data_IF_712676834661
#
_entry.id   IF_712676834661
#
_cell.length_a   1.000
_cell.length_b   1.000
_cell.length_c   1.000
_cell.angle_alpha   90.00
_cell.angle_beta   90.00
_cell.angle_gamma   90.00
#
_symmetry.space_group_name_H-M   'P 1'
#
loop_
_entity.id
_entity.type
_entity.pdbx_description
1 polymer ?
#
# COMPACT_ATOMS: atom_id res chain seq x y z
N UNK A 1 4.47 -22.37 109.72
CA UNK A 1 5.71 -21.53 109.35
C UNK A 1 5.92 -22.21 108.83
N UNK A 2 6.02 -22.00 106.92
CA UNK A 2 7.16 -22.77 106.13
C UNK A 2 7.48 -21.75 105.23
N UNK A 3 8.80 -22.09 105.48
CA UNK A 3 9.73 -21.32 104.55
C UNK A 3 9.94 -21.27 103.08
N UNK A 4 8.72 -20.60 101.85
CA UNK A 4 9.23 -20.76 100.80
C UNK A 4 10.65 -20.46 100.31
N UNK A 5 11.20 -21.01 100.07
CA UNK A 5 12.79 -20.98 99.38
C UNK A 5 12.35 -20.60 98.02
N UNK A 6 13.45 -19.14 97.87
CA UNK A 6 13.71 -18.69 96.98
C UNK A 6 14.28 -19.34 95.77
N UNK A 7 13.53 -19.55 94.92
CA UNK A 7 14.01 -20.27 93.59
C UNK A 7 15.02 -19.59 92.86
N UNK A 8 15.97 -19.97 92.71
CA UNK A 8 17.11 -19.18 91.95
C UNK A 8 16.99 -18.97 90.32
N UNK A 9 16.85 -17.86 89.70
CA UNK A 9 16.86 -17.49 88.42
C UNK A 9 17.56 -18.19 87.50
N UNK A 10 17.70 -19.20 87.23
CA UNK A 10 18.06 -19.64 86.00
C UNK A 10 17.98 -18.57 84.56
N UNK A 11 18.39 -18.11 84.11
CA UNK A 11 18.40 -16.64 82.69
C UNK A 11 18.37 -17.40 81.80
N UNK A 12 18.54 -19.14 81.53
CA UNK A 12 18.65 -19.97 80.51
C UNK A 12 17.25 -20.90 80.21
N UNK A 13 16.52 -20.57 81.21
CA UNK A 13 15.02 -21.77 81.19
C UNK A 13 13.93 -20.96 80.32
N UNK A 14 13.88 -21.74 78.64
CA UNK A 14 12.89 -21.23 77.87
C UNK A 14 11.72 -21.62 77.99
N UNK A 15 11.54 -22.10 79.64
CA UNK A 15 10.00 -22.42 80.45
C UNK A 15 9.11 -20.45 79.81
N UNK A 16 8.65 -20.34 79.14
CA UNK A 16 7.53 -19.21 78.62
C UNK A 16 7.73 -18.86 77.51
N UNK A 17 9.26 -19.07 76.58
CA UNK A 17 8.90 -18.59 75.28
C UNK A 17 7.89 -19.71 74.25
N UNK A 18 6.83 -18.75 73.89
CA UNK A 18 6.09 -19.65 72.62
C UNK A 18 7.18 -20.44 72.40
N UNK A 19 7.31 -21.54 72.16
CA UNK A 19 7.72 -21.83 70.56
C UNK A 19 6.35 -21.92 69.85
N UNK A 20 6.44 -20.84 68.87
CA UNK A 20 5.64 -20.56 67.48
C UNK A 20 6.50 -21.67 66.36
N UNK A 21 5.74 -22.86 66.40
CA UNK A 21 6.55 -23.50 65.13
C UNK A 21 5.94 -22.98 64.17
N UNK A 22 6.70 -22.29 63.34
CA UNK A 22 6.96 -21.87 61.84
C UNK A 22 6.88 -22.76 61.06
N UNK A 23 6.05 -23.90 61.28
CA UNK A 23 6.23 -24.64 60.08
C UNK A 23 5.66 -24.41 59.03
N UNK A 24 4.83 -23.11 58.94
CA UNK A 24 3.84 -22.87 57.64
C UNK A 24 5.39 -22.11 56.85
N UNK A 25 6.48 -21.75 57.02
CA UNK A 25 7.28 -20.91 56.26
C UNK A 25 7.72 -21.96 55.55
N UNK A 26 8.31 -23.33 55.57
CA UNK A 26 8.78 -24.39 55.22
C UNK A 26 7.88 -24.44 53.28
N UNK A 27 6.61 -24.71 53.18
CA UNK A 27 5.90 -24.39 52.24
C UNK A 27 5.79 -23.78 51.01
N UNK A 28 5.39 -22.34 52.06
CA UNK A 28 5.80 -21.17 50.96
C UNK A 28 7.61 -20.80 50.65
N UNK A 29 8.40 -21.28 51.02
CA UNK A 29 9.60 -21.38 50.27
C UNK A 29 9.72 -22.27 49.74
N UNK A 30 9.20 -23.51 49.28
CA UNK A 30 8.97 -24.71 48.19
C UNK A 30 8.05 -24.09 46.72
N UNK A 31 7.25 -23.40 47.52
CA UNK A 31 6.09 -22.91 46.31
C UNK A 31 7.17 -21.79 45.57
N UNK A 32 7.55 -20.99 46.31
CA UNK A 32 8.80 -20.09 45.85
C UNK A 32 9.59 -20.57 44.63
N UNK A 33 10.04 -21.61 44.83
CA UNK A 33 11.75 -22.06 44.72
C UNK A 33 10.95 -22.87 43.33
N UNK A 34 9.65 -23.12 43.74
CA UNK A 34 8.89 -24.31 42.53
C UNK A 34 8.38 -23.17 41.32
N UNK A 35 7.59 -22.11 41.78
CA UNK A 35 7.52 -20.81 40.91
C UNK A 35 8.57 -20.67 39.77
N UNK A 36 9.65 -20.27 40.96
CA UNK A 36 10.48 -19.00 40.17
C UNK A 36 11.11 -20.65 39.39
N UNK A 37 11.30 -21.57 39.66
CA UNK A 37 11.71 -22.99 38.79
C UNK A 37 10.81 -22.88 37.42
N UNK A 38 9.57 -22.87 37.36
CA UNK A 38 8.38 -22.72 36.59
C UNK A 38 8.73 -21.51 35.56
N UNK A 39 8.54 -20.23 36.02
CA UNK A 39 9.25 -19.37 35.40
C UNK A 39 10.50 -19.21 34.86
N UNK A 40 11.57 -19.59 35.02
CA UNK A 40 12.73 -20.26 34.36
C UNK A 40 12.49 -21.13 33.14
N UNK A 41 11.89 -22.09 33.41
CA UNK A 41 11.70 -22.67 32.37
C UNK A 41 10.94 -22.12 31.01
N UNK A 42 10.02 -21.44 31.21
CA UNK A 42 9.18 -20.72 30.65
C UNK A 42 9.72 -19.58 29.69
N UNK A 43 11.10 -19.07 30.16
CA UNK A 43 11.70 -18.14 29.84
C UNK A 43 13.00 -19.05 29.08
N UNK A 44 13.52 -20.20 29.25
CA UNK A 44 14.54 -20.18 28.32
C UNK A 44 13.53 -21.73 26.89
N UNK A 45 12.13 -21.78 27.57
CA UNK A 45 11.34 -22.21 26.32
C UNK A 45 10.85 -21.38 25.41
N UNK A 46 10.81 -19.86 25.64
CA UNK A 46 10.47 -18.96 24.76
C UNK A 46 11.69 -18.14 24.48
N UNK A 47 13.02 -18.25 24.43
CA UNK A 47 14.46 -18.27 24.01
C UNK A 47 14.43 -19.35 22.85
N UNK A 48 14.48 -20.45 23.45
CA UNK A 48 14.65 -21.32 22.33
C UNK A 48 13.64 -21.44 20.97
N UNK A 49 12.67 -20.68 21.12
CA UNK A 49 11.21 -20.75 20.16
C UNK A 49 12.28 -19.45 19.45
N UNK A 50 12.45 -18.39 20.31
CA UNK A 50 12.83 -17.29 19.72
C UNK A 50 14.39 -17.67 18.59
N UNK A 51 15.16 -18.45 19.22
CA UNK A 51 16.80 -18.92 18.36
C UNK A 51 15.23 -19.29 16.87
N UNK A 52 15.00 -20.46 17.14
CA UNK A 52 14.44 -21.26 16.06
C UNK A 52 13.44 -20.29 14.72
N UNK A 53 12.59 -18.97 15.67
CA UNK A 53 12.43 -18.10 14.71
C UNK A 53 13.53 -17.44 13.72
N UNK A 54 14.59 -16.93 14.06
CA UNK A 54 15.63 -16.65 13.87
C UNK A 54 16.77 -17.22 12.65
N UNK A 55 16.30 -18.62 12.85
CA UNK A 55 17.05 -19.64 12.40
C UNK A 55 15.87 -20.12 10.75
N UNK A 56 14.91 -20.07 11.27
CA UNK A 56 13.99 -19.97 10.24
C UNK A 56 13.66 -18.90 8.80
N UNK A 57 13.86 -17.74 9.46
CA UNK A 57 13.97 -16.40 9.02
C UNK A 57 15.19 -15.94 8.23
N UNK A 58 16.37 -16.57 9.18
CA UNK A 58 17.61 -16.61 8.74
C UNK A 58 17.69 -17.21 6.89
N UNK A 59 17.57 -18.86 7.01
CA UNK A 59 16.74 -19.86 5.85
C UNK A 59 16.29 -18.92 5.11
N UNK A 60 15.08 -18.30 4.96
CA UNK A 60 14.06 -17.69 3.82
C UNK A 60 15.03 -16.76 3.03
N UNK A 61 15.54 -15.59 4.38
CA UNK A 61 16.31 -14.54 3.23
C UNK A 61 17.44 -15.39 2.54
N UNK A 62 18.02 -16.69 2.87
CA UNK A 62 19.19 -16.62 2.09
C UNK A 62 18.69 -17.54 0.44
N UNK A 63 17.23 -18.46 0.92
CA UNK A 63 17.07 -18.61 0.20
C UNK A 63 16.35 -17.46 -1.31
N UNK A 64 15.79 -16.23 -0.71
CA UNK A 64 15.41 -15.54 -1.68
C UNK A 64 16.42 -14.72 -2.08
N UNK A 65 17.79 -14.44 -1.70
CA UNK A 65 19.12 -13.88 -2.08
C UNK A 65 19.34 -14.85 -2.99
N UNK A 66 19.27 -16.30 -3.10
CA UNK A 66 19.84 -17.44 -4.11
C UNK A 66 19.11 -17.08 -5.45
N UNK A 67 17.60 -17.08 -5.04
CA UNK A 67 16.49 -16.92 -6.05
C UNK A 67 16.66 -15.70 -6.95
N UNK A 68 16.79 -14.19 -6.27
CA UNK A 68 17.23 -13.00 -6.98
C UNK A 68 18.17 -12.74 -7.35
N UNK A 69 19.61 -13.79 -7.00
CA UNK A 69 20.57 -13.63 -8.28
C UNK A 69 20.46 -14.73 -9.14
N UNK A 70 19.21 -15.69 -9.23
CA UNK A 70 18.96 -16.44 -10.47
C UNK A 70 17.93 -15.82 -11.43
N UNK A 71 17.54 -15.00 -10.69
CA UNK A 71 17.07 -13.79 -11.45
C UNK A 71 17.73 -12.87 -12.41
N UNK A 72 18.75 -12.17 -11.43
CA UNK A 72 19.63 -11.38 -11.75
C UNK A 72 20.62 -12.11 -13.21
N UNK A 73 21.13 -13.63 -13.31
CA UNK A 73 21.60 -14.91 -14.29
C UNK A 73 20.67 -14.80 -15.59
N UNK A 74 19.58 -14.75 -14.84
CA UNK A 74 18.59 -15.18 -16.47
C UNK A 74 18.26 -14.20 -16.64
N UNK A 75 18.00 -12.51 -16.48
CA UNK A 75 18.09 -11.32 -16.96
C UNK A 75 19.60 -11.25 -17.63
N UNK A 76 20.34 -11.31 -17.39
CA UNK A 76 21.63 -11.09 -18.07
C UNK A 76 21.82 -12.72 -18.90
N UNK A 77 20.95 -13.61 -19.36
CA UNK A 77 21.37 -15.07 -20.00
C UNK A 77 20.21 -14.69 -20.88
N UNK A 78 19.15 -14.00 -20.48
CA UNK A 78 17.96 -14.38 -21.79
C UNK A 78 18.36 -13.54 -22.89
N UNK A 79 19.96 -12.02 -22.59
CA UNK A 79 20.75 -11.67 -23.56
C UNK A 79 21.64 -12.50 -24.46
N UNK A 80 21.24 -13.70 -24.69
CA UNK A 80 21.50 -14.99 -25.75
C UNK A 80 20.82 -16.21 -25.63
N UNK A 81 19.73 -16.02 -26.80
CA UNK A 81 19.36 -16.95 -27.75
C UNK A 81 18.41 -16.39 -28.57
N UNK A 82 18.78 -17.34 -29.96
CA UNK A 82 18.19 -16.69 -31.24
C UNK A 82 16.99 -17.55 -31.90
N UNK A 83 16.16 -16.08 -32.32
CA UNK A 83 15.68 -16.16 -33.63
C UNK A 83 14.74 -17.91 -34.71
N UNK A 84 13.85 -17.75 -34.73
CA UNK A 84 13.29 -17.80 -35.73
C UNK A 84 11.95 -17.54 -36.70
N UNK A 85 11.77 -16.57 -37.36
CA UNK A 85 10.45 -16.58 -38.73
C UNK A 85 9.00 -16.49 -38.19
N UNK A 86 8.48 -15.16 -38.50
CA UNK A 86 8.32 -14.96 -39.42
C UNK A 86 7.18 -13.66 -39.37
N UNK A 87 7.79 -12.73 -40.79
CA UNK A 87 6.81 -11.74 -41.22
C UNK A 87 5.50 -11.70 -41.43
N UNK A 88 4.70 -10.67 -41.04
CA UNK A 88 3.59 -10.62 -41.87
C UNK A 88 2.85 -9.07 -41.05
N UNK A 89 2.48 -7.82 -42.22
CA UNK A 89 1.72 -6.92 -41.49
C UNK A 89 2.43 -5.37 -41.13
N UNK A 90 2.81 -5.38 -42.15
CA UNK A 90 2.59 -3.67 -42.49
C UNK A 90 3.16 -3.30 -43.94
N UNK A 91 1.98 -3.56 -44.88
CA UNK A 91 2.00 -3.22 -46.22
C UNK A 91 0.86 -2.39 -46.69
N UNK A 92 1.67 -1.34 -47.38
CA UNK A 92 0.45 0.16 -47.39
C UNK A 92 -0.44 -0.68 -48.70
N UNK A 93 -1.36 -0.31 -48.40
CA UNK A 93 -2.92 -0.84 -49.38
C UNK A 93 -2.82 -0.06 -50.45
N UNK A 94 -1.60 0.40 -51.15
CA UNK A 94 -1.57 0.92 -52.11
C UNK A 94 -0.94 -0.01 -53.51
N UNK A 95 -0.56 -1.36 -53.04
CA UNK A 95 0.18 -2.47 -54.40
C UNK A 95 -0.51 -3.71 -54.31
N UNK A 96 -1.82 -3.63 -54.86
CA UNK A 96 -2.55 -4.62 -54.86
C UNK A 96 -3.40 -4.90 -56.24
N UNK A 97 -2.64 -4.14 -57.06
CA UNK A 97 -3.19 -4.37 -58.48
C UNK A 97 -2.75 -5.26 -59.72
N UNK A 98 -1.50 -5.19 -59.21
CA UNK A 98 -0.40 -6.24 -59.99
C UNK A 98 -0.04 -7.49 -59.60
N UNK A 99 -0.06 -8.56 -60.64
CA UNK A 99 0.16 -9.79 -59.96
C UNK A 99 1.45 -10.14 -60.57
N UNK A 100 1.73 -11.23 -59.86
CA UNK A 100 3.04 -12.35 -60.73
C UNK A 100 4.59 -11.85 -60.04
N UNK A 101 5.08 -12.03 -59.38
CA UNK A 101 6.03 -12.71 -59.02
C UNK A 101 6.11 -13.39 -58.08
N UNK A 102 6.39 -14.85 -57.97
CA UNK A 102 6.69 -16.24 -57.14
C UNK A 102 8.23 -16.05 -56.73
N UNK A 103 8.70 -15.23 -55.34
CA UNK A 103 9.38 -15.08 -54.63
C UNK A 103 9.97 -16.55 -54.37
N UNK A 104 11.28 -17.43 -53.88
CA UNK A 104 11.62 -18.42 -53.70
C UNK A 104 12.53 -17.79 -52.73
N UNK A 105 12.44 -18.24 -51.23
CA UNK A 105 13.60 -17.86 -50.05
C UNK A 105 14.18 -18.81 -49.93
N UNK A 106 15.47 -18.70 -50.21
CA UNK A 106 16.79 -19.39 -49.87
C UNK A 106 17.12 -19.08 -48.25
N UNK A 107 17.10 -20.19 -47.43
CA UNK A 107 17.37 -20.59 -46.06
C UNK A 107 18.45 -20.82 -45.12
N UNK A 108 19.45 -19.71 -46.15
CA UNK A 108 20.73 -19.90 -45.07
C UNK A 108 21.34 -18.39 -45.10
N UNK A 109 20.80 -17.44 -43.74
CA UNK A 109 21.20 -16.31 -43.15
C UNK A 109 20.75 -16.15 -42.26
N UNK A 110 21.63 -16.33 -40.93
CA UNK A 110 22.00 -16.51 -39.53
C UNK A 110 22.66 -15.50 -38.87
N UNK A 111 22.38 -14.16 -39.74
CA UNK A 111 23.33 -12.61 -39.03
C UNK A 111 22.54 -12.38 -37.83
N UNK A 112 23.48 -12.08 -37.05
CA UNK A 112 23.19 -11.06 -35.45
C UNK A 112 22.37 -10.70 -35.31
N UNK A 113 21.76 -10.67 -34.24
CA UNK A 113 20.23 -9.86 -33.47
C UNK A 113 20.76 -8.85 -32.85
N UNK A 114 22.19 -8.45 -32.25
CA UNK A 114 22.56 -7.34 -31.90
C UNK A 114 22.33 -6.02 -33.10
N UNK A 115 22.71 -7.07 -35.02
CA UNK A 115 22.38 -5.88 -35.87
C UNK A 115 21.15 -5.29 -36.14
N UNK A 116 20.14 -5.63 -35.37
CA UNK A 116 18.78 -5.42 -35.78
C UNK A 116 18.65 -4.26 -34.36
N UNK A 117 19.03 -4.02 -33.32
CA UNK A 117 18.75 -3.29 -32.45
C UNK A 117 19.77 -2.15 -32.37
N UNK A 118 20.87 -2.02 -33.31
CA UNK A 118 21.49 -1.36 -34.21
C UNK A 118 21.65 -0.71 -35.62
N UNK A 119 19.85 -1.40 -35.93
CA UNK A 119 19.49 -0.73 -36.93
C UNK A 119 19.13 0.92 -36.30
N UNK A 120 19.81 1.68 -37.07
CA UNK A 120 19.80 3.30 -36.82
C UNK A 120 18.09 3.16 -37.51
N UNK A 121 17.24 3.87 -37.00
CA UNK A 121 15.90 3.68 -37.55
C UNK A 121 16.02 5.91 -37.95
N UNK A 122 15.74 5.90 -38.70
CA UNK A 122 15.45 7.42 -39.31
C UNK A 122 14.06 7.89 -38.22
N UNK A 123 14.28 9.05 -37.58
CA UNK A 123 13.32 9.41 -36.28
C UNK A 123 11.79 10.37 -36.83
N UNK A 124 10.84 10.00 -36.81
CA UNK A 124 9.50 10.85 -37.34
C UNK A 124 9.83 12.48 -37.65
N UNK A 125 10.63 13.13 -37.44
CA UNK A 125 10.41 14.54 -36.85
C UNK A 125 11.78 14.27 -38.55
N UNK A 126 12.95 13.90 -38.77
CA UNK A 126 13.15 13.41 -40.16
C UNK A 126 12.80 13.11 -41.45
N UNK A 127 11.35 12.57 -41.35
CA UNK A 127 10.91 12.18 -42.26
C UNK A 127 9.49 13.20 -42.63
N UNK A 128 8.93 13.59 -41.51
CA UNK A 128 7.59 14.07 -41.42
C UNK A 128 7.49 15.50 -40.41
N UNK A 129 8.96 16.15 -40.73
CA UNK A 129 8.90 17.60 -39.77
C UNK A 129 8.75 17.24 -38.38
N UNK A 130 9.09 19.00 -37.92
CA UNK A 130 8.94 19.43 -36.57
C UNK A 130 6.88 19.02 -35.68
N UNK A 131 6.76 18.30 -34.77
CA UNK A 131 5.53 18.10 -34.34
C UNK A 131 5.31 19.83 -33.72
N UNK A 132 4.13 20.31 -34.41
CA UNK A 132 3.69 21.39 -33.73
C UNK A 132 2.71 21.56 -32.57
N UNK A 133 3.26 21.30 -31.52
CA UNK A 133 2.28 21.32 -30.00
C UNK A 133 1.49 22.54 -29.75
N UNK A 134 2.08 23.97 -29.96
CA UNK A 134 1.34 24.87 -29.38
C UNK A 134 0.11 25.59 -29.25
N UNK A 135 -0.58 24.55 -30.54
CA UNK A 135 -1.65 25.26 -30.69
C UNK A 135 -2.91 24.04 -29.78
N UNK A 136 -1.93 23.16 -29.47
CA UNK A 136 -2.57 21.86 -28.36
C UNK A 136 -2.58 22.35 -26.57
N UNK A 137 -1.06 22.87 -26.68
CA UNK A 137 -1.11 23.25 -25.10
C UNK A 137 -1.49 24.55 -25.18
N UNK A 138 -2.15 25.49 -26.39
CA UNK A 138 -2.76 26.73 -25.49
C UNK A 138 -4.66 26.60 -25.53
N UNK A 139 -4.86 25.26 -26.02
CA UNK A 139 -6.62 24.41 -25.89
C UNK A 139 -6.62 23.87 -24.71
N UNK A 140 -5.04 22.97 -24.57
CA UNK A 140 -5.47 22.39 -22.86
C UNK A 140 -5.38 23.21 -21.85
N UNK A 141 -4.51 24.16 -21.77
CA UNK A 141 -4.14 25.27 -20.92
C UNK A 141 -6.18 26.24 -20.54
N UNK A 142 -6.85 26.21 -21.30
CA UNK A 142 -7.94 26.99 -21.48
C UNK A 142 -8.95 26.02 -20.83
N UNK A 143 -8.45 24.49 -20.48
CA UNK A 143 -9.27 23.83 -19.73
C UNK A 143 -9.36 23.80 -18.31
N UNK A 144 -9.91 24.15 -17.28
CA UNK A 144 -9.87 24.87 -15.58
C UNK A 144 -9.05 24.07 -14.72
N UNK A 145 -9.06 22.21 -15.15
CA UNK A 145 -8.04 21.12 -14.40
C UNK A 145 -6.63 21.36 -15.15
N UNK A 146 -6.47 22.38 -15.46
CA UNK A 146 -4.99 22.32 -16.26
C UNK A 146 -4.12 24.06 -16.16
N UNK A 147 -5.47 25.06 -16.12
CA UNK A 147 -4.54 26.32 -15.28
C UNK A 147 -3.45 25.92 -14.66
N UNK A 148 -2.46 26.62 -15.16
CA UNK A 148 -1.05 26.09 -14.45
C UNK A 148 -0.24 25.02 -14.09
N UNK A 149 -0.78 24.41 -14.67
CA UNK A 149 0.53 22.64 -14.51
C UNK A 149 0.94 22.58 -15.41
N UNK A 150 2.68 22.57 -14.98
CA UNK A 150 3.37 21.90 -15.89
C UNK A 150 3.33 20.64 -16.53
N UNK A 151 2.26 19.80 -16.41
CA UNK A 151 2.01 18.85 -16.94
C UNK A 151 1.75 18.99 -18.47
N UNK A 152 1.06 19.60 -18.79
CA UNK A 152 1.12 20.28 -20.34
C UNK A 152 2.06 20.13 -21.17
N UNK A 153 3.42 20.82 -20.48
CA UNK A 153 4.63 21.07 -21.16
C UNK A 153 5.25 19.68 -21.05
N UNK A 154 5.14 19.24 -19.64
CA UNK A 154 5.93 17.96 -19.93
C UNK A 154 5.06 16.40 -20.47
N UNK A 155 3.90 16.63 -20.90
CA UNK A 155 3.31 15.68 -21.68
C UNK A 155 3.71 16.06 -23.12
N UNK A 156 3.56 16.96 -24.06
CA UNK A 156 4.42 17.38 -25.09
C UNK A 156 5.43 17.51 -25.47
N UNK A 157 6.30 18.02 -24.25
CA UNK A 157 7.75 17.48 -24.53
C UNK A 157 8.25 16.00 -24.40
N UNK A 158 7.39 15.46 -24.24
CA UNK A 158 7.80 13.71 -24.25
C UNK A 158 7.11 13.10 -25.22
N UNK A 159 6.59 13.60 -25.90
CA UNK A 159 5.67 13.60 -27.40
C UNK A 159 6.70 13.66 -28.76
N UNK A 160 7.12 15.21 -28.04
CA UNK A 160 8.07 15.96 -29.14
C UNK A 160 9.62 15.18 -29.26
N UNK A 161 10.33 14.62 -27.55
CA UNK A 161 11.36 13.89 -27.94
C UNK A 161 11.08 12.18 -27.90
N UNK A 162 9.87 12.20 -28.11
CA UNK A 162 9.46 10.91 -28.95
C UNK A 162 9.54 10.61 -30.67
N UNK A 163 9.33 11.76 -30.87
CA UNK A 163 9.38 11.88 -31.98
C UNK A 163 10.64 12.57 -33.19
N UNK A 164 11.61 12.28 -31.92
CA UNK A 164 13.40 12.60 -32.43
C UNK A 164 13.88 10.82 -32.19
N UNK A 165 13.42 10.11 -31.65
CA UNK A 165 13.89 8.83 -31.25
C UNK A 165 14.37 8.24 -32.34
N UNK A 166 15.85 7.48 -32.34
CA UNK A 166 15.93 6.62 -33.49
C UNK A 166 16.26 5.19 -33.29
N UNK A 167 16.63 5.10 -31.84
CA UNK A 167 17.01 3.99 -31.46
C UNK A 167 15.65 3.32 -30.68
N UNK A 168 15.53 2.28 -30.73
CA UNK A 168 14.56 1.09 -30.02
C UNK A 168 14.38 1.37 -28.66
N UNK A 169 15.34 1.07 -28.05
CA UNK A 169 15.97 1.08 -26.59
C UNK A 169 15.29 2.49 -25.96
N UNK A 170 15.72 3.40 -26.70
CA UNK A 170 15.83 4.67 -26.10
C UNK A 170 13.68 5.66 -26.42
N UNK A 171 13.84 5.06 -27.61
CA UNK A 171 11.85 5.16 -28.25
C UNK A 171 10.93 4.64 -26.86
N UNK A 172 11.07 3.29 -26.64
CA UNK A 172 10.10 2.66 -25.32
C UNK A 172 10.76 3.08 -24.16
N UNK A 173 11.78 3.56 -23.79
CA UNK A 173 12.03 4.35 -22.63
C UNK A 173 11.39 5.57 -22.60
N UNK A 174 11.36 6.16 -23.53
CA UNK A 174 10.34 7.54 -23.81
C UNK A 174 8.87 7.39 -24.31
N UNK A 175 8.33 6.30 -24.66
CA UNK A 175 6.92 5.57 -24.42
C UNK A 175 6.65 5.57 -23.08
N UNK A 176 7.46 5.01 -22.33
CA UNK A 176 7.16 4.44 -21.11
C UNK A 176 6.94 5.86 -19.99
N UNK A 177 7.77 6.80 -20.45
CA UNK A 177 7.78 8.45 -20.13
C UNK A 177 6.56 9.08 -20.24
N UNK A 178 6.27 9.09 -21.83
CA UNK A 178 5.18 9.64 -22.28
C UNK A 178 3.71 9.10 -21.51
N UNK A 179 3.70 8.05 -21.35
CA UNK A 179 2.61 7.67 -20.62
C UNK A 179 2.65 7.72 -19.15
N UNK A 180 3.50 7.84 -18.31
CA UNK A 180 3.36 8.39 -16.79
C UNK A 180 3.12 9.82 -16.46
N UNK A 181 3.35 10.62 -18.17
CA UNK A 181 2.77 12.32 -18.38
C UNK A 181 1.90 11.79 -18.47
N UNK A 182 1.16 11.30 -19.41
CA UNK A 182 -0.39 11.03 -19.59
C UNK A 182 -1.09 10.59 -18.52
N UNK A 183 -0.03 9.40 -18.02
CA UNK A 183 -1.50 9.19 -16.50
C UNK A 183 -1.86 10.22 -15.69
N UNK A 184 -0.38 11.35 -15.45
CA UNK A 184 -0.74 11.97 -14.99
C UNK A 184 -1.46 13.68 -14.63
N UNK A 185 -1.62 13.65 -16.24
CA UNK A 185 -2.58 14.15 -16.92
C UNK A 185 -3.59 14.18 -16.61
N UNK A 186 -4.19 12.94 -16.64
CA UNK A 186 -5.68 12.06 -16.68
C UNK A 186 -5.46 12.33 -14.82
N UNK A 187 -4.94 11.72 -13.94
CA UNK A 187 -5.14 12.25 -12.62
C UNK A 187 -6.04 13.61 -12.27
N UNK A 188 -5.10 14.56 -12.84
CA UNK A 188 -5.85 16.13 -12.84
C UNK A 188 -7.21 16.17 -13.57
N UNK A 189 -7.37 15.72 -14.24
CA UNK A 189 -8.76 16.13 -15.14
C UNK A 189 -10.00 15.71 -14.49
N UNK A 190 -10.59 16.86 -14.42
CA UNK A 190 -11.70 17.05 -14.00
C UNK A 190 -12.96 15.89 -14.95
N UNK A 191 -14.22 15.04 -14.84
CA UNK A 191 -15.17 14.85 -15.37
C UNK A 191 -15.22 15.42 -16.86
N UNK A 192 -16.02 16.97 -16.42
CA UNK A 192 -15.78 17.56 -17.66
C UNK A 192 -15.13 17.82 -18.64
N UNK A 193 -13.42 18.13 -17.99
CA UNK A 193 -12.73 18.15 -19.06
C UNK A 193 -12.38 17.18 -19.64
N UNK A 194 -12.66 16.00 -19.31
CA UNK A 194 -11.55 14.96 -19.69
C UNK A 194 -12.36 14.68 -21.19
N UNK A 195 -13.92 14.80 -21.46
CA UNK A 195 -14.42 14.88 -22.81
C UNK A 195 -13.92 15.82 -23.83
N UNK A 196 -13.11 16.94 -23.37
CA UNK A 196 -12.12 18.03 -23.88
C UNK A 196 -10.95 17.38 -24.12
N UNK A 197 -10.26 16.88 -23.23
CA UNK A 197 -9.48 16.10 -23.68
C UNK A 197 -9.09 15.09 -24.76
N UNK A 198 -10.36 14.48 -24.47
CA UNK A 198 -9.58 13.29 -25.54
C UNK A 198 -10.33 13.65 -27.02
N UNK A 199 -11.07 15.11 -27.13
CA UNK A 199 -11.54 15.94 -28.48
C UNK A 199 -10.12 16.21 -29.04
N UNK A 200 -9.21 16.50 -27.88
CA UNK A 200 -7.99 17.20 -28.48
C UNK A 200 -7.07 16.14 -28.34
N UNK A 201 -6.95 14.70 -27.96
CA UNK A 201 -5.62 14.23 -28.11
C UNK A 201 -6.41 13.64 -29.48
N UNK A 202 -8.00 13.40 -29.94
CA UNK A 202 -8.25 12.86 -30.77
C UNK A 202 -7.78 13.50 -32.20
N UNK A 203 -8.09 14.56 -32.39
CA UNK A 203 -7.35 15.99 -32.86
C UNK A 203 -5.59 15.97 -33.38
N UNK A 204 -5.05 15.45 -32.00
CA UNK A 204 -3.83 15.55 -32.29
C UNK A 204 -3.19 14.62 -32.81
N UNK A 205 -3.93 13.20 -32.29
CA UNK A 205 -3.20 11.84 -33.15
C UNK A 205 -3.56 11.57 -34.68
N UNK A 206 -4.77 12.46 -34.83
CA UNK A 206 -5.34 12.49 -36.18
C UNK A 206 -4.24 13.26 -37.52
N UNK A 207 -3.90 14.66 -36.46
CA UNK A 207 -3.12 15.31 -37.16
C UNK A 207 -1.56 14.57 -37.52
N UNK A 208 -0.95 13.85 -36.19
CA UNK A 208 0.26 13.49 -36.56
C UNK A 208 0.29 11.82 -36.29
N UNK A 209 -0.81 11.01 -36.63
CA UNK A 209 -1.24 9.81 -37.00
C UNK A 209 0.60 9.10 -38.35
N UNK A 210 1.13 10.16 -38.99
CA UNK A 210 2.35 9.54 -39.51
C UNK A 210 3.49 9.51 -38.25
N UNK A 211 3.28 10.15 -37.60
CA UNK A 211 4.69 10.35 -36.37
C UNK A 211 4.63 9.44 -35.55
N UNK A 212 2.99 8.81 -34.98
CA UNK A 212 2.37 7.94 -33.93
C UNK A 212 3.22 6.67 -34.56
N UNK A 213 2.83 6.64 -35.83
CA UNK A 213 2.64 5.14 -36.50
C UNK A 213 4.14 4.64 -36.91
N UNK A 214 5.36 5.80 -37.55
CA UNK A 214 6.45 5.38 -37.16
C UNK A 214 7.64 5.39 -35.93
N UNK A 215 6.87 6.16 -35.18
CA UNK A 215 7.28 5.45 -33.69
C UNK A 215 7.03 3.97 -33.02
N UNK A 216 5.72 3.76 -33.53
CA UNK A 216 5.50 2.35 -33.07
C UNK A 216 5.96 1.28 -33.52
N UNK A 217 6.29 1.64 -35.12
CA UNK A 217 7.30 0.70 -35.69
C UNK A 217 8.56 0.40 -34.90
N UNK A 218 8.83 1.82 -34.03
CA UNK A 218 10.75 2.07 -33.88
C UNK A 218 10.28 1.15 -32.28
N UNK A 219 9.44 1.13 -31.57
CA UNK A 219 8.80 0.59 -30.34
C UNK A 219 8.75 -1.11 -30.54
N UNK A 220 7.80 -1.49 -31.66
CA UNK A 220 7.81 -2.89 -31.95
C UNK A 220 8.49 -4.14 -31.62
N UNK A 221 8.41 -4.74 -31.07
CA UNK A 221 9.30 -5.83 -31.14
C UNK A 221 8.52 -7.13 -32.19
N UNK A 222 9.25 -7.03 -33.26
CA UNK A 222 8.37 -7.83 -34.74
C UNK A 222 8.71 -9.20 -34.04
N UNK A 223 9.67 -9.58 -33.41
CA UNK A 223 10.17 -11.42 -32.14
C UNK A 223 9.03 -11.16 -32.05
N UNK A 224 8.34 -10.36 -30.68
CA UNK A 224 7.61 -10.93 -29.39
C UNK A 224 6.01 -11.38 -29.83
N UNK A 225 6.01 -12.16 -30.06
CA UNK A 225 4.49 -12.70 -30.37
C UNK A 225 3.06 -13.27 -29.19
N UNK A 226 2.45 -11.98 -28.53
CA UNK A 226 1.80 -12.40 -27.31
C UNK A 226 1.35 -13.71 -27.37
N UNK A 227 1.60 -14.71 -26.64
CA UNK A 227 0.73 -15.54 -26.22
C UNK A 227 -0.50 -15.75 -25.24
N UNK A 228 -1.94 -15.38 -25.95
CA UNK A 228 -3.19 -15.14 -25.21
C UNK A 228 -3.38 -16.69 -24.85
N UNK A 229 -3.41 -17.50 -23.76
CA UNK A 229 -4.02 -18.60 -23.24
C UNK A 229 -5.67 -18.09 -23.37
N UNK A 230 -6.42 -18.23 -24.08
CA UNK A 230 -7.84 -18.31 -24.25
C UNK A 230 -8.49 -18.62 -23.33
N UNK A 231 -8.42 -19.59 -23.23
CA UNK A 231 -9.11 -20.60 -22.70
C UNK A 231 -9.08 -20.27 -20.82
N UNK A 232 -7.84 -20.05 -20.24
CA UNK A 232 -7.90 -19.44 -19.15
C UNK A 232 -8.45 -18.06 -18.88
N UNK A 233 -7.89 -17.10 -19.93
CA UNK A 233 -8.45 -15.61 -19.88
C UNK A 233 -10.00 -16.04 -19.66
N UNK A 234 -10.45 -16.45 -20.45
CA UNK A 234 -12.15 -16.57 -20.68
C UNK A 234 -12.48 -16.73 -18.96
N UNK A 235 -12.03 -18.10 -18.34
CA UNK A 235 -12.18 -17.58 -17.15
C UNK A 235 -11.83 -17.03 -15.98
N UNK A 236 -10.69 -16.05 -16.22
CA UNK A 236 -10.71 -15.15 -15.60
C UNK A 236 -11.39 -13.80 -15.82
N UNK A 237 -11.88 -13.82 -16.40
CA UNK A 237 -12.98 -12.48 -16.71
C UNK A 237 -13.79 -12.09 -15.60
N UNK A 238 -13.24 -10.90 -14.95
CA UNK A 238 -14.02 -10.05 -14.51
C UNK A 238 -15.99 -9.87 -15.24
N UNK A 239 -16.67 -9.38 -14.26
CA UNK A 239 -17.90 -8.52 -14.77
C UNK A 239 -17.80 -7.84 -15.31
N UNK A 240 -16.72 -6.51 -14.46
CA UNK A 240 -16.55 -5.46 -15.29
C UNK A 240 -15.37 -5.58 -16.62
N UNK A 241 -14.86 -6.52 -16.90
CA UNK A 241 -13.76 -6.85 -18.10
C UNK A 241 -15.09 -7.18 -19.11
N UNK A 242 -15.76 -8.18 -19.10
CA UNK A 242 -17.98 -8.46 -19.39
C UNK A 242 -18.22 -7.52 -20.16
N UNK A 243 -18.27 -6.29 -18.86
CA UNK A 243 -19.25 -5.16 -19.16
C UNK A 243 -18.65 -3.91 -20.52
N UNK A 244 -16.98 -3.91 -20.15
CA UNK A 244 -16.03 -3.14 -20.76
C UNK A 244 -15.80 -3.98 -22.42
N UNK A 245 -15.66 -4.80 -22.39
CA UNK A 245 -15.76 -5.72 -23.71
C UNK A 245 -17.31 -5.41 -24.52
N UNK A 246 -18.26 -5.63 -23.74
CA UNK A 246 -19.77 -5.26 -24.28
C UNK A 246 -19.85 -4.35 -24.92
N UNK A 247 -19.34 -3.11 -24.02
CA UNK A 247 -19.30 -1.81 -24.34
C UNK A 247 -18.50 -1.47 -25.41
N UNK A 248 -17.26 -2.39 -25.97
CA UNK A 248 -16.52 -1.97 -27.22
C UNK A 248 -17.35 -2.49 -28.19
N UNK A 249 -17.81 -3.87 -28.31
CA UNK A 249 -18.55 -4.65 -29.45
C UNK A 249 -20.09 -3.74 -29.92
N UNK A 250 -20.42 -2.75 -28.65
CA UNK A 250 -21.50 -1.82 -29.18
C UNK A 250 -21.15 -0.86 -30.07
N UNK A 251 -19.76 -0.45 -30.29
CA UNK A 251 -18.98 0.67 -31.03
C UNK A 251 -19.41 0.10 -33.03
N UNK A 252 -20.40 0.76 -33.15
CA UNK A 252 -20.28 -0.03 -34.43
C UNK A 252 -19.54 -0.04 -35.46
N UNK A 253 -17.95 1.09 -35.63
CA UNK A 253 -17.06 0.56 -36.54
C UNK A 253 -16.25 -0.64 -36.29
N UNK A 254 -16.62 -1.27 -34.46
CA UNK A 254 -15.44 -2.28 -33.99
C UNK A 254 -16.15 -3.79 -34.65
N UNK A 255 -17.18 -4.01 -34.87
CA UNK A 255 -17.89 -5.34 -35.69
C UNK A 255 -17.47 -5.78 -36.59
N UNK A 256 -16.06 -5.19 -37.03
CA UNK A 256 -15.19 -6.40 -37.53
C UNK A 256 -13.60 -6.88 -36.57
N UNK A 257 -14.12 -6.21 -35.80
CA UNK A 257 -12.95 -6.43 -35.24
C UNK A 257 -12.49 -6.88 -34.00
N UNK A 258 -13.96 -7.82 -33.79
CA UNK A 258 -13.88 -9.12 -32.29
C UNK A 258 -13.05 -9.53 -31.88
N UNK A 259 -11.95 -10.12 -32.63
CA UNK A 259 -10.74 -10.83 -32.35
C UNK A 259 -9.95 -10.24 -31.78
N UNK A 260 -9.59 -8.76 -32.22
CA UNK A 260 -9.04 -8.01 -31.68
C UNK A 260 -9.28 -7.37 -30.04
N UNK A 261 -10.06 -6.92 -30.03
CA UNK A 261 -11.22 -6.64 -29.45
C UNK A 261 -11.30 -7.68 -28.02
N UNK A 262 -11.70 -8.78 -28.12
CA UNK A 262 -11.54 -10.00 -27.35
C UNK A 262 -10.05 -10.51 -26.75
N UNK A 263 -9.05 -10.19 -27.95
CA UNK A 263 -7.40 -10.44 -27.25
C UNK A 263 -7.04 -9.47 -26.52
N UNK A 264 -7.68 -8.25 -26.70
CA UNK A 264 -7.14 -7.10 -25.62
C UNK A 264 -7.56 -7.21 -24.17
N UNK A 265 -9.22 -7.89 -24.20
CA UNK A 265 -10.14 -7.74 -22.83
C UNK A 265 -9.15 -9.12 -21.93
N UNK A 266 -8.64 -10.28 -23.01
CA UNK A 266 -8.40 -11.56 -22.52
C UNK A 266 -6.82 -10.84 -21.73
N UNK A 267 -5.82 -9.81 -22.74
CA UNK A 267 -4.69 -9.77 -22.32
C UNK A 267 -4.94 -8.91 -20.91
N UNK A 268 -6.06 -8.28 -20.46
CA UNK A 268 -6.53 -7.69 -19.26
C UNK A 268 -6.64 -8.65 -18.08
N UNK A 269 -7.37 -9.72 -18.30
CA UNK A 269 -7.97 -10.38 -17.23
C UNK A 269 -6.64 -11.33 -17.04
N UNK A 270 -5.56 -11.85 -17.72
CA UNK A 270 -4.72 -12.52 -17.57
C UNK A 270 -3.22 -11.98 -16.85
N UNK A 271 -2.53 -10.75 -17.09
CA UNK A 271 -1.84 -10.18 -16.70
C UNK A 271 -2.14 -8.96 -15.69
N UNK A 272 -3.50 -8.34 -15.87
CA UNK A 272 -3.85 -7.06 -15.02
C UNK A 272 -2.91 -5.94 -15.38
N UNK A 273 -2.52 -5.26 -14.58
CA UNK A 273 -1.58 -4.15 -14.28
C UNK A 273 -0.34 -4.31 -13.66
N UNK A 274 -0.02 -5.40 -13.07
CA UNK A 274 0.75 -5.66 -12.05
C UNK A 274 1.44 -6.76 -12.51
N UNK A 275 1.16 -7.38 -13.44
CA UNK A 275 2.43 -8.86 -14.03
C UNK A 275 2.52 -8.63 -15.70
N UNK A 276 2.95 -7.14 -15.98
CA UNK A 276 3.24 -7.10 -17.64
C UNK A 276 4.21 -6.51 -17.57
N UNK A 277 5.02 -7.75 -18.16
CA UNK A 277 6.82 -7.41 -18.96
C UNK A 277 6.91 -6.26 -19.85
N UNK A 278 7.93 -6.21 -20.12
CA UNK A 278 8.55 -5.08 -20.89
C UNK A 278 7.56 -5.10 -22.37
N UNK A 279 7.87 -6.11 -22.77
CA UNK A 279 7.18 -6.68 -24.38
C UNK A 279 5.74 -7.40 -24.38
N UNK A 280 5.22 -7.65 -23.14
CA UNK A 280 3.51 -7.76 -23.14
C UNK A 280 3.19 -5.93 -23.17
N UNK A 281 3.40 -4.84 -22.97
CA UNK A 281 3.15 -4.01 -22.52
C UNK A 281 3.11 -3.26 -24.16
N UNK A 282 4.13 -3.29 -24.66
CA UNK A 282 4.24 -2.50 -26.41
C UNK A 282 3.06 -3.65 -26.91
N UNK A 283 3.44 -4.96 -26.79
CA UNK A 283 1.87 -5.39 -27.29
C UNK A 283 0.67 -5.44 -27.10
N UNK A 284 -0.08 -5.04 -26.05
CA UNK A 284 -1.11 -4.29 -25.65
C UNK A 284 -1.03 -3.02 -26.63
N UNK A 285 0.07 -2.11 -26.19
CA UNK A 285 0.08 -0.74 -27.12
C UNK A 285 -0.57 -0.83 -28.28
N UNK A 286 -0.20 -1.70 -28.96
CA UNK A 286 -0.53 -1.92 -30.42
C UNK A 286 -1.48 -2.79 -30.61
N UNK A 287 -2.55 -3.73 -29.90
CA UNK A 287 -3.76 -3.97 -29.69
C UNK A 287 -4.63 -2.54 -29.52
N UNK A 288 -4.24 -2.14 -28.21
CA UNK A 288 -4.93 -0.86 -28.44
C UNK A 288 -5.11 0.49 -29.65
N UNK A 289 -3.91 0.49 -30.28
CA UNK A 289 -3.36 0.76 -31.39
C UNK A 289 -4.14 0.92 -32.51
N UNK A 290 -4.56 -0.48 -32.96
CA UNK A 290 -5.16 -1.54 -33.93
C UNK A 290 -6.75 -0.94 -33.40
N UNK A 291 -7.24 -1.23 -32.43
CA UNK A 291 -8.56 -0.91 -31.87
C UNK A 291 -9.20 0.56 -32.01
N UNK A 292 -8.32 1.26 -31.66
CA UNK A 292 -8.34 2.59 -31.62
C UNK A 292 -8.40 3.61 -32.89
N UNK A 293 -7.72 2.61 -34.08
CA UNK A 293 -7.54 2.98 -35.33
C UNK A 293 -8.40 2.36 -36.03
N UNK A 294 -9.16 1.34 -35.75
CA UNK A 294 -10.33 0.93 -36.08
C UNK A 294 -11.54 1.60 -36.30
N UNK A 295 -12.07 2.33 -35.03
CA UNK A 295 -13.09 3.31 -34.62
C UNK A 295 -13.02 4.06 -35.56
N UNK A 296 -13.82 4.22 -36.32
CA UNK A 296 -14.49 5.62 -37.40
C UNK A 296 -15.20 6.33 -36.82
N UNK A 297 -14.36 7.84 -37.21
CA UNK A 297 -14.67 9.22 -36.69
C UNK A 297 -14.70 8.85 -35.38
N UNK A 298 -15.14 10.57 -34.97
CA UNK A 298 -14.72 11.14 -33.56
C UNK A 298 -15.55 10.23 -32.37
N UNK A 299 -17.01 9.84 -32.58
CA UNK A 299 -17.43 9.46 -31.58
C UNK A 299 -17.17 8.57 -31.07
N UNK A 300 -16.72 7.25 -32.24
CA UNK A 300 -16.34 6.13 -32.02
C UNK A 300 -15.14 5.96 -30.91
N UNK A 301 -14.05 6.67 -31.53
CA UNK A 301 -13.04 6.83 -30.57
C UNK A 301 -13.55 7.13 -29.39
N UNK A 302 -13.91 8.24 -29.07
CA UNK A 302 -14.68 8.91 -27.87
C UNK A 302 -15.12 7.60 -27.05
N UNK A 303 -16.35 7.32 -27.44
CA UNK A 303 -16.83 5.84 -27.04
C UNK A 303 -15.40 5.02 -26.48
N UNK A 304 -14.80 4.50 -27.29
CA UNK A 304 -13.47 4.04 -26.91
C UNK A 304 -12.54 4.26 -25.92
N UNK A 305 -12.33 5.50 -25.55
CA UNK A 305 -11.76 6.65 -24.85
C UNK A 305 -12.73 6.41 -23.74
N UNK A 306 -13.82 6.30 -23.63
CA UNK A 306 -14.93 6.64 -22.39
C UNK A 306 -14.80 5.15 -21.89
N UNK A 307 -15.03 4.30 -22.38
CA UNK A 307 -15.34 2.33 -22.19
C UNK A 307 -14.17 2.66 -21.59
N UNK A 308 -12.32 3.11 -21.74
CA UNK A 308 -11.44 2.34 -21.53
C UNK A 308 -10.82 3.61 -19.68
N UNK A 309 -11.43 4.47 -19.19
CA UNK A 309 -12.05 5.03 -18.86
C UNK A 309 -12.52 4.90 -17.33
N UNK A 310 -13.60 4.03 -17.99
CA UNK A 310 -14.47 3.34 -17.03
C UNK A 310 -14.07 2.12 -15.87
N UNK A 311 -13.33 1.22 -16.60
CA UNK A 311 -12.33 -0.24 -16.81
C UNK A 311 -11.09 0.59 -16.02
N UNK A 312 -10.62 1.68 -15.87
CA UNK A 312 -9.61 2.41 -15.41
C UNK A 312 -9.64 2.71 -13.84
N UNK A 313 -11.14 3.62 -13.46
CA UNK A 313 -11.63 3.93 -12.36
C UNK A 313 -11.95 2.32 -11.64
N UNK A 314 -12.33 1.92 -12.41
CA UNK A 314 -12.99 0.74 -11.47
C UNK A 314 -11.43 0.00 -10.64
N UNK A 315 -10.55 0.14 -11.70
CA UNK A 315 -9.27 -0.80 -11.15
C UNK A 315 -9.04 -0.05 -10.16
N UNK A 316 -8.81 1.41 -10.14
CA UNK A 316 -8.43 2.21 -9.23
C UNK A 316 -9.18 1.93 -7.60
N UNK A 317 -10.76 2.35 -7.93
CA UNK A 317 -11.57 1.75 -6.46
C UNK A 317 -11.32 0.45 -5.86
N UNK A 318 -11.11 -0.62 -6.89
CA UNK A 318 -10.66 -2.14 -6.44
C UNK A 318 -9.59 -1.92 -5.63
N UNK A 319 -8.51 -1.03 -6.17
CA UNK A 319 -7.23 -0.94 -5.34
C UNK A 319 -7.49 -0.65 -4.01
N UNK A 320 -7.96 0.60 -4.06
CA UNK A 320 -7.93 1.48 -2.85
C UNK A 320 -8.81 0.42 -2.07
N UNK A 321 -10.08 -0.28 -2.14
CA UNK A 321 -10.94 -1.00 -1.55
C UNK A 321 -9.76 -2.39 -0.82
N UNK A 322 -9.06 -2.52 -1.41
CA UNK A 322 -8.42 -3.80 -1.30
C UNK A 322 -6.82 -2.67 -0.09
N UNK A 323 -6.58 -1.73 -0.23
CA UNK A 323 -6.01 -0.69 0.41
C UNK A 323 -6.44 -0.60 1.99
N UNK A 324 -7.79 -0.16 1.84
CA UNK A 324 -8.27 0.21 2.32
C UNK A 324 -8.88 -1.35 3.71
N UNK A 325 -9.34 -2.28 3.44
CA UNK A 325 -9.11 -3.15 3.75
C UNK A 325 -8.05 -3.98 4.66
N UNK A 326 -6.98 -3.78 4.01
CA UNK A 326 -5.52 -4.32 4.27
C UNK A 326 -5.24 -3.73 5.43
N UNK A 327 -5.44 -2.09 5.19
CA UNK A 327 -5.35 -1.36 6.79
C UNK A 327 -6.25 -1.44 7.74
N UNK A 328 -7.25 -1.63 7.61
CA UNK A 328 -8.59 -2.03 8.54
C UNK A 328 -7.82 -3.04 9.03
N UNK A 329 -7.47 -4.41 8.67
CA UNK A 329 -6.91 -5.22 9.15
C UNK A 329 -5.46 -5.41 9.88
N UNK A 330 -4.83 -4.44 9.41
CA UNK A 330 -3.55 -3.61 10.46
C UNK A 330 -3.78 -2.90 11.85
N UNK A 331 -5.14 -2.19 10.83
CA UNK A 331 -5.38 -1.52 12.57
C UNK A 331 -6.38 -2.32 13.29
N UNK A 332 -7.08 -3.55 12.65
CA UNK A 332 -7.28 -4.66 13.79
C UNK A 332 -6.43 -5.16 14.79
N UNK A 333 -5.17 -5.85 13.75
CA UNK A 333 -4.11 -6.42 14.41
C UNK A 333 -3.55 -5.21 15.51
N UNK A 334 -3.10 -4.16 15.17
CA UNK A 334 -2.65 -3.00 16.04
C UNK A 334 -3.47 -2.76 17.23
N UNK A 335 -4.75 -2.89 17.54
CA UNK A 335 -5.61 -2.74 18.39
C UNK A 335 -5.61 -3.99 19.27
N UNK A 336 -5.64 -5.29 18.92
CA UNK A 336 -5.25 -6.19 19.17
C UNK A 336 -4.01 -6.21 20.00
N UNK A 337 -3.10 -6.04 19.31
CA UNK A 337 -1.55 -5.80 20.33
C UNK A 337 -1.75 -4.74 21.48
N UNK A 338 -2.35 -3.58 21.45
CA UNK A 338 -2.76 -2.31 21.60
C UNK A 338 -3.28 -3.76 23.25
N UNK A 339 -4.23 -4.19 23.09
CA UNK A 339 -4.77 -4.69 24.19
C UNK A 339 -4.17 -5.57 24.91
N UNK A 340 -3.50 -6.54 23.97
CA UNK A 340 -2.94 -7.40 24.36
C UNK A 340 -1.12 -7.05 25.60
N UNK A 341 -0.70 -5.81 25.31
CA UNK A 341 0.09 -4.92 25.75
C UNK A 341 -0.59 -4.46 27.10
N UNK A 342 -1.70 -3.87 27.30
CA UNK A 342 -2.45 -3.18 27.97
C UNK A 342 -2.49 -4.09 28.86
N UNK A 343 -2.81 -5.36 28.91
CA UNK A 343 -3.16 -6.24 29.68
C UNK A 343 -2.01 -6.87 30.22
N UNK A 344 -1.01 -7.42 29.70
CA UNK A 344 0.38 -7.79 30.34
C UNK A 344 0.37 -5.95 31.06
N UNK A 345 0.61 -5.09 30.99
CA UNK A 345 1.11 -3.97 32.04
C UNK A 345 0.36 -3.98 32.94
N UNK A 346 -0.73 -4.22 32.67
CA UNK A 346 -1.87 -4.23 34.20
C UNK A 346 -1.73 -5.36 35.09
N UNK A 347 -1.45 -6.81 34.44
CA UNK A 347 -0.83 -7.69 35.22
C UNK A 347 0.74 -7.69 35.79
N UNK A 348 1.69 -7.11 35.22
CA UNK A 348 2.54 -6.33 35.56
C UNK A 348 2.45 -5.50 36.97
N UNK A 349 2.04 -4.74 36.31
CA UNK A 349 1.48 -3.33 37.95
C UNK A 349 1.00 -4.20 39.22
N UNK A 350 -0.15 -4.93 39.09
CA UNK A 350 -0.50 -5.32 40.06
C UNK A 350 0.19 -6.26 40.66
N UNK A 351 1.37 -7.36 40.10
CA UNK A 351 2.46 -8.13 40.64
C UNK A 351 3.56 -6.70 41.69
N UNK A 352 3.70 -6.08 40.77
CA UNK A 352 4.53 -4.52 41.55
C UNK A 352 4.40 -4.38 42.93
N UNK A 353 2.44 -3.74 42.83
CA UNK A 353 1.80 -3.20 44.18
C UNK A 353 1.91 -4.52 44.80
N UNK A 354 1.52 -5.98 44.61
CA UNK A 354 1.61 -7.08 45.69
C UNK A 354 3.02 -6.86 46.40
N UNK A 355 4.09 -7.23 45.43
CA UNK A 355 5.32 -7.14 45.91
C UNK A 355 5.84 -6.13 46.89
N UNK A 356 4.89 -5.15 46.88
CA UNK A 356 5.57 -3.26 47.44
C UNK A 356 4.36 -3.31 48.41
N UNK A 357 3.27 -3.76 48.61
CA UNK A 357 2.44 -3.98 50.02
C UNK A 357 3.57 -5.35 50.81
N UNK A 358 3.67 -6.43 50.12
CA UNK A 358 4.85 -7.32 50.80
C UNK A 358 5.64 -6.55 51.44
N UNK A 359 6.79 -5.84 50.98
CA UNK A 359 7.23 -5.11 51.74
C UNK A 359 7.68 -3.90 52.56
N UNK A 360 6.70 -3.24 52.47
CA UNK A 360 6.35 -2.27 53.44
C UNK A 360 5.92 -3.12 54.70
N UNK A 361 4.93 -4.25 54.17
CA UNK A 361 4.60 -4.62 55.21
C UNK A 361 5.52 -6.02 56.14
N UNK A 362 6.70 -6.51 55.60
CA UNK A 362 7.72 -7.01 56.30
C UNK A 362 8.53 -5.41 57.24
N UNK A 363 8.81 -4.26 56.17
CA UNK A 363 9.36 -2.99 57.25
C UNK A 363 8.47 -2.60 58.13
N UNK A 364 7.00 -2.64 58.04
CA UNK A 364 6.54 -2.57 59.82
C UNK A 364 6.73 -3.75 60.48
N UNK A 365 6.67 -4.79 60.68
CA UNK A 365 7.18 -6.01 61.13
C UNK A 365 8.88 -5.79 62.40
N UNK A 366 9.47 -4.99 61.25
CA UNK A 366 11.11 -4.80 61.63
C UNK A 366 11.30 -3.47 62.40
N UNK A 367 10.52 -2.77 62.25
CA UNK A 367 10.53 -1.23 62.84
C UNK A 367 10.39 -0.77 64.50
N UNK A 368 11.03 -0.67 65.09
CA UNK A 368 10.83 -0.19 66.76
C UNK A 368 9.27 0.92 66.52
N UNK A 369 8.85 0.76 67.61
CA UNK A 369 6.95 0.88 67.85
C UNK A 369 6.69 2.33 67.75
N UNK A 370 7.85 2.80 67.52
CA UNK A 370 7.77 4.57 67.72
C UNK A 370 7.88 5.22 66.30
N UNK A 371 8.73 4.22 65.56
CA UNK A 371 8.73 4.94 64.49
C UNK A 371 7.46 4.43 63.15
N UNK A 372 7.01 3.07 63.28
CA UNK A 372 6.17 2.52 62.53
C UNK A 372 4.40 3.90 62.56
N UNK A 373 4.30 4.31 63.51
CA UNK A 373 3.13 5.24 63.61
C UNK A 373 3.45 6.27 62.66
N UNK A 374 4.42 6.82 61.96
CA UNK A 374 4.50 8.14 61.22
C UNK A 374 4.96 7.48 59.82
N UNK A 375 4.63 6.02 59.27
CA UNK A 375 5.18 5.93 58.12
C UNK A 375 3.57 5.19 57.54
N UNK A 376 2.47 5.16 58.59
CA UNK A 376 1.70 4.66 57.99
C UNK A 376 0.83 5.44 57.86
N UNK A 377 0.65 7.05 58.18
CA UNK A 377 0.25 8.35 57.96
C UNK A 377 0.26 8.37 56.59
N UNK A 378 1.66 8.32 56.12
CA UNK A 378 1.95 8.56 54.85
C UNK A 378 1.69 8.44 53.99
N UNK A 379 1.31 6.77 54.02
CA UNK A 379 0.93 5.99 52.48
C UNK A 379 -0.86 6.40 52.68
N UNK A 380 -1.71 6.49 53.29
CA UNK A 380 -2.66 6.75 53.85
C UNK A 380 -2.84 7.79 52.79
N UNK A 381 -2.34 9.16 52.99
CA UNK A 381 -2.90 10.34 52.16
C UNK A 381 -2.80 10.74 51.20
N UNK A 382 -1.98 9.55 50.15
CA UNK A 382 -1.73 9.63 48.98
C UNK A 382 -2.55 9.14 48.10
N UNK A 383 -3.77 8.21 48.34
CA UNK A 383 -4.81 7.60 47.63
C UNK A 383 -5.57 7.56 47.80
N UNK A 384 -6.27 8.83 49.00
CA UNK A 384 -7.39 9.12 48.94
C UNK A 384 -7.74 10.72 48.25
N UNK A 385 -7.91 10.70 46.82
CA UNK A 385 -9.23 12.19 46.28
C UNK A 385 -9.25 11.83 44.85
N UNK A 386 -9.43 10.78 43.99
CA UNK A 386 -10.29 10.80 42.73
C UNK A 386 -11.98 10.49 42.68
N UNK A 387 -12.37 11.92 43.35
CA UNK A 387 -13.96 12.38 43.21
C UNK A 387 -13.71 12.55 42.40
N UNK A 388 -14.66 11.42 41.73
CA UNK A 388 -15.80 11.92 40.29
C UNK A 388 -16.59 12.63 40.54
N UNK A 389 -16.60 13.91 40.07
CA UNK A 389 -17.44 14.70 40.07
C UNK A 389 -18.83 14.32 38.61
N UNK A 390 -19.94 14.26 39.28
CA UNK A 390 -21.04 14.20 38.09
C UNK A 390 -21.03 15.44 37.33
N UNK A 391 -20.95 15.38 35.87
CA UNK A 391 -20.93 16.54 35.07
C UNK A 391 -22.67 16.55 34.93
N UNK A 392 -23.66 17.27 35.59
CA UNK A 392 -24.51 18.30 35.12
C UNK A 392 -24.61 18.76 34.02
N UNK A 393 -25.80 18.77 32.74
CA UNK A 393 -25.57 19.16 31.95
C UNK A 393 -26.14 21.12 32.16
N UNK A 394 -25.69 22.13 31.63
CA UNK A 394 -25.89 23.05 31.28
C UNK A 394 -25.10 24.47 31.37
N UNK A 395 -25.74 24.86 29.79
CA UNK A 395 -25.60 25.98 29.47
C UNK A 395 -23.92 26.60 28.72
N UNK A 396 -24.10 27.25 27.69
CA UNK A 396 -23.63 28.20 27.26
C UNK A 396 -22.30 29.46 27.97
N UNK A 397 -21.59 30.16 27.65
CA UNK A 397 -20.74 30.85 28.21
C UNK A 397 -19.16 31.37 28.11
N UNK A 398 -18.79 31.56 27.01
CA UNK A 398 -17.50 32.32 26.79
C UNK A 398 -16.19 32.05 27.27
N UNK A 399 -15.47 32.06 26.18
CA UNK A 399 -14.17 32.36 25.62
C UNK A 399 -13.14 33.16 26.87
N UNK A 400 -12.35 32.58 27.67
CA UNK A 400 -11.04 33.34 27.93
C UNK A 400 -9.74 32.98 28.04
N UNK A 401 -8.73 33.24 26.94
CA UNK A 401 -8.17 33.27 26.96
C UNK A 401 -7.04 33.20 27.91
N UNK A 402 -6.36 32.49 28.63
CA UNK A 402 -5.63 32.78 30.03
C UNK A 402 -4.20 32.19 29.81
N UNK A 403 -3.42 33.55 29.71
CA UNK A 403 -1.89 33.70 29.33
C UNK A 403 -1.22 32.03 30.93
N UNK A 404 -0.35 31.55 29.90
CA UNK A 404 0.47 30.75 31.10
C UNK A 404 1.78 31.51 32.11
N UNK A 405 1.64 31.60 33.10
CA UNK A 405 2.41 32.28 34.19
C UNK A 405 3.44 31.19 34.28
N UNK A 406 4.50 31.19 34.01
CA UNK A 406 5.70 30.63 34.66
C UNK A 406 5.95 31.11 36.42
N UNK A 407 6.38 30.61 37.16
CA UNK A 407 7.16 31.11 38.55
C UNK A 407 6.73 30.80 39.76
N UNK A 408 7.38 29.24 40.56
CA UNK A 408 7.52 29.82 41.92
C UNK A 408 9.25 28.85 41.51
N UNK A 409 9.68 30.30 41.92
CA UNK A 409 11.05 29.81 41.95
C UNK A 409 11.42 29.52 44.43
N UNK A 410 12.06 28.95 44.09
CA UNK A 410 12.46 28.54 45.50
C UNK A 410 13.84 27.95 45.54
N UNK A 411 14.52 28.63 46.01
CA UNK A 411 16.14 28.61 46.32
C UNK A 411 16.16 27.82 47.27
N UNK A 412 17.62 26.73 47.48
CA UNK A 412 18.37 26.32 48.68
C UNK A 412 17.86 24.99 48.84
N UNK A 413 18.15 23.94 48.16
CA UNK A 413 18.73 22.75 49.13
C UNK A 413 19.62 21.88 48.43
N UNK A 414 20.92 22.08 48.19
CA UNK A 414 22.21 21.74 47.32
C UNK A 414 21.52 19.87 48.00
N UNK A 415 21.07 19.11 47.25
CA UNK A 415 21.47 18.06 47.36
C UNK A 415 21.59 17.06 46.14
N UNK A 416 23.07 16.34 45.49
CA UNK A 416 23.51 15.85 44.58
C UNK A 416 22.09 14.79 44.38
N UNK A 417 21.83 15.02 43.38
CA UNK A 417 20.52 13.51 42.89
C UNK A 417 20.82 13.53 41.74
N UNK A 418 20.72 11.86 40.97
CA UNK A 418 20.62 11.58 39.75
C UNK A 418 19.28 12.03 38.70
N UNK A 419 19.89 12.83 37.58
CA UNK A 419 19.15 13.45 36.67
C UNK A 419 18.37 11.98 35.98
N UNK A 420 16.95 11.63 36.22
CA UNK A 420 16.51 11.00 35.50
C UNK A 420 15.55 11.86 34.44
N UNK A 421 15.98 11.53 33.16
CA UNK A 421 15.44 12.34 31.94
C UNK A 421 14.00 11.28 31.98
N UNK A 422 13.02 11.95 31.99
CA UNK A 422 11.40 11.87 31.64
C UNK A 422 10.97 12.17 30.31
N UNK A 423 10.78 11.33 29.57
CA UNK A 423 10.14 11.17 28.30
C UNK A 423 8.80 12.00 29.01
N UNK A 424 8.39 13.21 27.79
CA UNK A 424 7.29 13.62 28.65
C UNK A 424 6.72 12.96 26.92
N UNK A 425 5.69 12.49 27.16
CA UNK A 425 4.38 11.59 26.37
C UNK A 425 3.56 13.14 26.55
N UNK A 426 3.59 13.82 25.47
CA UNK A 426 2.26 14.74 25.04
C UNK A 426 1.31 13.69 24.32
N UNK A 427 0.11 13.02 25.03
CA UNK A 427 -0.93 12.92 24.35
C UNK A 427 -2.09 13.93 23.82
N UNK A 428 -1.56 13.94 22.68
CA UNK A 428 -2.91 14.46 21.56
C UNK A 428 -4.57 13.62 21.59
N UNK A 429 -4.89 14.64 22.24
CA UNK A 429 -6.16 14.71 22.10
C UNK A 429 -6.94 14.89 21.17
N UNK A 430 -7.29 13.49 20.53
CA UNK A 430 -8.15 13.48 18.96
C UNK A 430 -9.54 13.95 19.69
N UNK A 431 -10.12 15.08 19.58
CA UNK A 431 -11.56 15.50 19.74
C UNK A 431 -12.13 14.92 18.82
N UNK A 432 -12.95 13.85 18.75
CA UNK A 432 -14.09 13.27 18.17
C UNK A 432 -14.91 13.79 18.30
N UNK A 433 -15.84 14.28 17.07
CA UNK A 433 -17.13 14.50 17.13
C UNK A 433 -18.14 15.31 15.78
N UNK A 434 -16.77 15.38 14.74
CA UNK A 434 -17.47 15.74 13.25
C UNK A 434 -17.63 14.54 12.14
N UNK A 435 -16.57 13.61 12.45
CA UNK A 435 -16.52 12.71 11.19
C UNK A 435 -17.78 11.87 11.08
N UNK A 436 -18.84 11.93 12.22
CA UNK A 436 -19.54 10.62 12.22
C UNK A 436 -21.08 10.93 11.47
N UNK A 437 -21.06 12.95 11.55
CA UNK A 437 -22.45 13.17 10.66
C UNK A 437 -22.23 13.12 9.31
N UNK A 438 -21.22 13.40 8.95
CA UNK A 438 -21.17 13.62 7.63
C UNK A 438 -21.12 12.17 6.55
N UNK A 439 -20.66 11.14 7.15
CA UNK A 439 -20.87 10.31 6.51
C UNK A 439 -22.17 9.01 6.90
N UNK A 440 -23.47 9.86 7.79
CA UNK A 440 -24.64 9.26 7.98
C UNK A 440 -25.34 10.13 7.18
N UNK A 441 -25.25 11.11 6.29
CA UNK A 441 -25.84 12.70 5.37
C UNK A 441 -25.67 12.10 4.47
N UNK A 442 -24.44 11.57 3.98
CA UNK A 442 -24.01 11.02 2.59
C UNK A 442 -24.78 9.63 1.61
N UNK A 443 -25.30 8.68 2.70
CA UNK A 443 -25.62 7.43 2.70
C UNK A 443 -27.00 7.48 2.49
N UNK A 444 -27.84 8.56 2.84
CA UNK A 444 -29.33 8.29 2.71
C UNK A 444 -29.73 9.66 1.45
N UNK A 445 -29.34 10.18 0.81
CA UNK A 445 -29.08 10.40 -0.94
C UNK A 445 -28.69 9.93 -2.00
N UNK A 446 -29.01 8.54 -1.59
CA UNK A 446 -28.91 7.97 -3.21
C UNK A 446 -30.18 7.44 -3.93
N UNK A 447 -30.97 8.41 -4.58
CA UNK A 447 -32.65 7.80 -5.09
C UNK A 447 -32.01 6.28 -6.20
N UNK A 448 -33.12 5.69 -5.74
CA UNK A 448 -33.34 4.45 -6.02
C UNK A 448 -33.63 4.35 -7.30
N UNK A 449 -33.21 4.13 -8.44
CA UNK A 449 -32.81 3.43 -10.09
C UNK A 449 -32.63 2.38 -9.78
N UNK A 450 -34.24 1.16 -9.34
CA UNK A 450 -34.06 -0.37 -9.31
C UNK A 450 -35.48 -0.64 -10.04
N UNK A 451 -36.66 -0.02 -10.97
CA UNK A 451 -37.63 -0.46 -11.10
C UNK A 451 -38.10 -0.42 -12.62
N UNK A 452 -36.84 -0.33 -13.35
CA UNK A 452 -37.21 -0.20 -14.98
C UNK A 452 -36.08 -1.61 -15.83
N UNK A 453 -35.83 -2.74 -15.26
CA UNK A 453 -35.53 -3.96 -16.19
C UNK A 453 -36.17 -5.32 -15.82
N UNK A 454 -37.03 -5.30 -15.50
CA UNK A 454 -37.79 -6.47 -14.99
C UNK A 454 -38.78 -6.74 -16.12
N UNK A 455 -39.29 -5.90 -16.90
CA UNK A 455 -40.31 -6.18 -18.27
C UNK A 455 -40.00 -6.03 -19.20
N UNK A 456 -38.59 -6.78 -19.43
CA UNK A 456 -38.38 -6.71 -20.91
C UNK A 456 -38.43 -8.43 -21.36
N UNK A 457 -38.67 -9.29 -20.57
CA UNK A 457 -38.04 -10.73 -20.57
C UNK A 457 -39.99 -11.60 -20.98
N UNK A 458 -40.38 -10.88 -21.12
CA UNK A 458 -41.96 -11.44 -21.55
C UNK A 458 -42.86 -10.87 -22.65
N UNK A 459 -41.34 -10.84 -24.11
CA UNK A 459 -41.92 -11.15 -25.52
C UNK A 459 -41.49 -11.58 -26.55
#
# INVERSE_FOLDING_TARGET
>A
MDAREARTYEPNNNRGRKKTLQQGQTKRVQQMRDAQRSLRARKQEYIINLENKVSRLSEENSYLKQELQRYRVLEKSELYFPINVAASFCVPIDILENGNASFQLNETATTNCDDFLNKVWVSAEELYGQIDVEPFKTRLNTLMSFSESDVINQLFQSRVNLSRATETRAARNLQIKYLRDHSNLLKKCGIMDYVNLVELETEFNTKYSRHISRFQEICANPAYKLKIDHALAKQKMTTQLIAFRNALNDIPSLDKFYDLVDNYCYFWALYGLANIGPDEFFSVGNMFSGIFNACKGFEDKKSFLFALSILRRHKLNEMVAVAVETVAAAGIVAEVLRTDIVHKWEEALAGLLVVLVQVMLVAADTAPVDTAVGVAFLAVAHIGAVDTVPVDTAAAGTVVVGTVVVGIVVVDIVVVGIVVVGIVVVGTAVVGTELAVVVQQTLLRVPTFQHKIFDQQLY
#
